data_IF_565499012927
#
_entry.id   IF_565499012927
#
_cell.length_a   1.000
_cell.length_b   1.000
_cell.length_c   1.000
_cell.angle_alpha   90.00
_cell.angle_beta   90.00
_cell.angle_gamma   90.00
#
_symmetry.space_group_name_H-M   'P 1'
#
loop_
_entity.id
_entity.type
_entity.pdbx_description
1 polymer ?
#
# COMPACT_ATOMS: atom_id res chain seq x y z
N UNK A 1 -25.12 -47.07 -44.43
CA UNK A 1 -25.90 -44.95 -44.70
C UNK A 1 -26.18 -44.88 -42.97
N UNK A 2 -25.46 -44.18 -42.35
CA UNK A 2 -26.01 -43.66 -41.02
C UNK A 2 -25.29 -42.29 -41.40
N UNK A 3 -25.80 -41.07 -41.02
CA UNK A 3 -25.21 -39.97 -39.99
C UNK A 3 -25.88 -39.27 -39.70
N UNK A 4 -25.70 -38.06 -38.56
CA UNK A 4 -25.82 -37.02 -38.04
C UNK A 4 -26.56 -37.25 -36.78
N UNK A 5 -26.17 -37.06 -35.79
CA UNK A 5 -26.26 -36.25 -34.64
C UNK A 5 -26.62 -34.96 -34.37
N UNK A 6 -27.35 -35.00 -34.79
CA UNK A 6 -28.16 -32.89 -34.47
C UNK A 6 -28.43 -32.78 -32.91
N UNK A 7 -26.60 -32.55 -32.63
CA UNK A 7 -26.72 -32.11 -31.30
C UNK A 7 -28.14 -30.65 -31.29
N UNK A 8 -29.16 -31.19 -30.53
CA UNK A 8 -30.09 -29.80 -30.15
C UNK A 8 -29.99 -28.43 -29.65
N UNK A 9 -28.87 -27.76 -30.12
CA UNK A 9 -28.51 -26.46 -29.10
C UNK A 9 -29.65 -26.33 -28.55
N UNK A 10 -29.14 -25.61 -27.22
CA UNK A 10 -30.15 -25.08 -26.08
C UNK A 10 -30.10 -24.08 -26.69
N UNK A 11 -31.72 -23.07 -26.77
CA UNK A 11 -31.95 -21.46 -26.18
C UNK A 11 -32.24 -21.23 -24.77
N UNK A 12 -30.37 -20.83 -24.13
CA UNK A 12 -30.69 -20.15 -22.84
C UNK A 12 -31.31 -18.76 -23.31
N UNK A 13 -32.69 -18.71 -23.31
CA UNK A 13 -33.68 -17.65 -23.86
C UNK A 13 -33.48 -16.73 -21.71
N UNK A 14 -33.04 -15.36 -21.77
CA UNK A 14 -33.18 -14.64 -20.52
C UNK A 14 -34.77 -15.03 -20.35
N UNK A 15 -34.38 -14.90 -18.38
CA UNK A 15 -35.59 -14.76 -17.78
C UNK A 15 -35.36 -13.87 -16.49
N UNK A 16 -34.44 -12.84 -16.77
CA UNK A 16 -34.58 -11.93 -15.71
C UNK A 16 -35.81 -11.46 -14.84
N UNK A 17 -36.46 -12.28 -13.52
CA UNK A 17 -37.65 -12.54 -12.69
C UNK A 17 -36.27 -11.85 -11.51
N UNK A 18 -36.17 -10.74 -11.08
CA UNK A 18 -35.74 -10.34 -9.64
C UNK A 18 -36.45 -8.99 -9.63
N UNK A 19 -37.39 -9.80 -8.82
CA UNK A 19 -38.63 -8.10 -7.94
C UNK A 19 -37.83 -7.61 -7.48
N UNK A 20 -38.08 -6.49 -7.96
CA UNK A 20 -38.24 -4.69 -7.44
C UNK A 20 -39.18 -4.82 -5.98
N UNK A 21 -37.77 -4.98 -4.71
CA UNK A 21 -38.50 -5.49 -3.17
C UNK A 21 -38.41 -3.60 -2.91
N UNK A 22 -39.98 -3.02 -3.48
CA UNK A 22 -40.91 -1.67 -3.12
C UNK A 22 -40.09 -1.22 -1.34
N UNK A 23 -38.33 -0.70 -1.84
CA UNK A 23 -38.22 0.13 -0.51
C UNK A 23 -39.44 1.29 0.00
N UNK A 24 -39.70 0.99 0.91
CA UNK A 24 -40.91 1.97 1.62
C UNK A 24 -39.91 2.92 2.37
N UNK A 25 -39.91 4.32 1.79
CA UNK A 25 -39.65 5.47 2.45
C UNK A 25 -40.21 6.10 3.89
N UNK A 26 -38.79 5.47 4.66
CA UNK A 26 -39.09 6.18 6.12
C UNK A 26 -39.53 7.94 6.11
N UNK A 27 -40.73 8.21 6.65
CA UNK A 27 -40.95 9.56 6.47
C UNK A 27 -39.70 9.93 7.79
N UNK A 28 -38.44 10.93 7.34
CA UNK A 28 -37.76 11.64 8.15
C UNK A 28 -38.46 12.84 9.07
N UNK A 29 -38.77 13.15 10.12
CA UNK A 29 -39.57 14.47 10.85
C UNK A 29 -38.17 15.02 10.62
N UNK A 30 -38.74 16.74 10.26
CA UNK A 30 -37.84 17.94 10.47
C UNK A 30 -37.59 17.59 12.03
N UNK A 31 -36.22 17.64 12.17
CA UNK A 31 -36.13 18.06 14.27
C UNK A 31 -36.61 19.64 14.09
N UNK A 32 -37.05 20.01 14.84
CA UNK A 32 -36.91 21.28 15.84
C UNK A 32 -36.01 21.96 15.65
N UNK A 33 -35.65 23.12 14.88
CA UNK A 33 -34.01 24.15 15.66
C UNK A 33 -34.64 24.56 16.97
N UNK A 34 -34.14 24.01 17.82
CA UNK A 34 -34.42 24.58 19.55
C UNK A 34 -33.03 26.09 18.93
N UNK A 35 -33.80 27.14 18.69
CA UNK A 35 -33.13 28.47 18.65
C UNK A 35 -32.89 29.03 20.14
N UNK A 36 -31.27 28.24 20.26
CA UNK A 36 -30.44 28.57 21.59
C UNK A 36 -30.39 30.10 21.76
N UNK A 37 -30.09 30.91 22.70
CA UNK A 37 -29.97 31.89 23.05
C UNK A 37 -28.53 31.97 23.06
N UNK A 38 -27.88 33.19 22.00
CA UNK A 38 -26.48 33.61 22.31
C UNK A 38 -25.64 33.63 23.38
N UNK A 39 -25.18 32.22 24.10
CA UNK A 39 -24.31 32.51 24.70
C UNK A 39 -22.80 33.05 24.26
N UNK A 40 -22.59 34.06 24.48
CA UNK A 40 -21.49 35.21 24.28
C UNK A 40 -20.26 33.91 24.51
N UNK A 41 -20.06 32.72 23.93
CA UNK A 41 -18.49 32.54 24.11
C UNK A 41 -17.32 33.45 24.54
N UNK A 42 -16.64 33.41 25.34
CA UNK A 42 -15.51 34.12 25.87
C UNK A 42 -14.13 33.59 24.47
N UNK A 43 -13.96 34.43 23.74
CA UNK A 43 -12.88 34.17 23.11
C UNK A 43 -11.63 33.84 23.65
N UNK A 44 -11.38 32.70 23.95
CA UNK A 44 -10.05 32.19 24.31
C UNK A 44 -8.62 32.61 23.33
N UNK A 45 -8.05 32.87 23.87
CA UNK A 45 -7.38 33.56 21.89
C UNK A 45 -5.86 32.42 22.55
N UNK A 46 -5.65 31.08 22.52
CA UNK A 46 -4.61 30.54 23.30
C UNK A 46 -4.73 28.81 23.04
N UNK A 47 -5.34 28.62 21.33
CA UNK A 47 -5.08 27.31 21.20
C UNK A 47 -3.18 27.11 20.64
N UNK A 48 -2.88 26.90 22.42
CA UNK A 48 -1.05 26.45 21.72
C UNK A 48 -0.95 25.41 20.50
N UNK A 49 -0.60 25.37 19.75
CA UNK A 49 0.27 24.29 18.51
C UNK A 49 0.84 23.70 19.13
N UNK A 50 -0.14 22.20 19.54
CA UNK A 50 0.72 21.30 19.71
C UNK A 50 1.53 20.11 19.09
N UNK A 51 2.76 21.04 18.99
CA UNK A 51 3.68 20.68 17.77
C UNK A 51 5.07 20.14 18.18
N UNK A 52 5.10 19.00 18.49
CA UNK A 52 6.12 18.28 18.82
C UNK A 52 7.15 17.16 18.15
N UNK A 53 5.45 16.42 17.63
CA UNK A 53 6.01 14.94 16.72
C UNK A 53 4.95 14.72 15.28
N UNK A 54 4.74 15.81 14.75
CA UNK A 54 3.88 15.89 13.28
C UNK A 54 4.98 16.58 12.59
N UNK A 55 5.63 17.42 12.40
CA UNK A 55 6.47 18.26 12.13
C UNK A 55 7.90 16.85 11.75
N UNK A 56 8.16 15.97 12.02
CA UNK A 56 9.04 15.15 11.48
C UNK A 56 8.90 14.13 10.72
N UNK A 57 7.43 13.86 10.61
CA UNK A 57 6.36 12.73 9.92
C UNK A 57 6.56 13.74 8.28
N UNK A 58 6.22 14.71 8.13
CA UNK A 58 6.04 14.98 7.34
C UNK A 58 7.32 16.17 6.15
N UNK A 59 8.31 15.41 7.38
CA UNK A 59 9.70 16.19 7.06
C UNK A 59 10.31 15.00 6.35
N UNK A 60 10.09 13.83 6.39
CA UNK A 60 9.95 11.96 6.14
C UNK A 60 9.70 12.28 4.41
N UNK A 61 8.02 12.94 4.60
CA UNK A 61 7.60 12.28 3.24
C UNK A 61 8.02 13.21 1.88
N UNK A 62 8.45 14.29 2.60
CA UNK A 62 9.56 15.21 1.41
C UNK A 62 10.60 14.97 0.91
N UNK A 63 11.22 14.12 1.62
CA UNK A 63 12.60 13.31 0.77
C UNK A 63 12.35 13.41 -0.24
N UNK A 64 13.72 13.36 -0.93
CA UNK A 64 14.05 12.49 -2.26
C UNK A 64 13.86 10.47 -1.70
N UNK A 65 13.70 9.89 -2.95
CA UNK A 65 13.84 8.57 -3.06
C UNK A 65 15.64 8.26 -2.03
N UNK A 66 15.79 8.72 -2.56
CA UNK A 66 17.29 8.10 -2.63
C UNK A 66 17.77 8.21 -0.61
N UNK A 67 17.53 9.35 -0.41
CA UNK A 67 17.72 9.75 1.14
C UNK A 67 16.75 8.92 2.24
N UNK A 68 15.34 8.82 1.78
CA UNK A 68 14.48 7.84 2.61
C UNK A 68 15.12 6.85 2.12
N UNK A 69 15.70 6.21 1.39
CA UNK A 69 16.11 4.28 1.09
C UNK A 69 17.66 4.32 2.12
N UNK A 70 18.27 5.68 2.04
CA UNK A 70 19.31 5.66 2.99
C UNK A 70 19.66 5.49 4.31
N UNK A 71 18.21 6.46 4.92
CA UNK A 71 17.40 6.14 6.09
C UNK A 71 17.06 5.23 6.39
N UNK A 72 16.04 4.54 5.79
CA UNK A 72 16.31 3.00 5.90
C UNK A 72 17.17 2.00 6.52
N UNK A 73 18.21 1.63 5.15
CA UNK A 73 19.39 1.16 5.38
C UNK A 73 19.64 1.46 6.75
N UNK A 74 20.49 2.47 7.20
CA UNK A 74 20.57 3.05 8.33
C UNK A 74 20.01 1.98 9.93
N UNK A 75 18.92 2.83 9.44
CA UNK A 75 17.62 2.37 10.85
C UNK A 75 17.90 0.62 10.87
N UNK A 76 17.86 -0.48 9.27
CA UNK A 76 17.74 -1.71 9.52
C UNK A 76 19.41 -1.85 9.50
N UNK A 77 20.17 -1.42 9.80
CA UNK A 77 21.59 -2.00 10.25
C UNK A 77 21.98 -1.64 11.79
N UNK A 78 21.25 -0.40 12.29
CA UNK A 78 21.00 -0.81 13.54
C UNK A 78 20.41 -1.45 14.47
N UNK A 79 19.26 -2.57 13.52
CA UNK A 79 18.45 -3.60 14.27
C UNK A 79 19.41 -4.76 14.07
N UNK A 80 19.96 -4.64 13.22
CA UNK A 80 20.93 -6.08 12.99
C UNK A 80 21.86 -5.91 13.83
N UNK A 81 22.06 -5.11 14.57
CA UNK A 81 23.19 -4.84 15.69
C UNK A 81 22.99 -6.10 16.68
N UNK A 82 21.70 -5.85 17.23
CA UNK A 82 21.08 -6.82 18.31
C UNK A 82 21.17 -6.42 19.85
N UNK A 83 22.21 -5.25 19.60
CA UNK A 83 22.38 -4.29 21.08
C UNK A 83 21.43 -3.61 21.63
N UNK A 84 20.06 -3.02 20.61
CA UNK A 84 19.09 -2.58 20.61
C UNK A 84 18.31 -3.28 22.28
N UNK A 85 17.95 -2.14 22.75
CA UNK A 85 16.85 -2.35 24.21
C UNK A 85 15.59 -2.83 23.21
N UNK A 86 14.57 -3.60 23.73
CA UNK A 86 13.36 -3.46 23.26
C UNK A 86 12.40 -2.50 22.39
N UNK A 87 12.32 -1.24 23.31
CA UNK A 87 11.68 -0.50 22.96
C UNK A 87 12.37 0.39 22.16
N UNK A 88 13.76 0.43 22.10
CA UNK A 88 14.54 1.21 20.88
C UNK A 88 14.25 0.60 19.79
N UNK A 89 14.26 -1.06 19.57
CA UNK A 89 13.81 -2.03 18.88
C UNK A 89 12.35 -1.58 17.99
N UNK A 90 11.26 -1.37 19.16
CA UNK A 90 10.12 -0.73 18.78
C UNK A 90 10.03 0.02 17.84
N UNK A 91 10.44 1.33 18.51
CA UNK A 91 10.31 2.20 17.86
C UNK A 91 11.09 2.42 16.45
N UNK A 92 12.14 1.82 16.39
CA UNK A 92 13.28 1.61 15.23
C UNK A 92 12.17 0.97 14.17
N UNK A 93 11.71 0.09 14.76
CA UNK A 93 10.58 -0.81 14.11
C UNK A 93 9.32 0.05 13.10
N UNK A 94 8.91 0.77 14.04
CA UNK A 94 7.25 1.72 13.41
C UNK A 94 8.23 2.83 12.76
N UNK A 95 9.35 3.33 13.24
CA UNK A 95 9.98 4.81 12.30
C UNK A 95 10.58 3.83 10.84
N UNK A 96 11.03 2.46 10.52
CA UNK A 96 11.46 1.84 9.68
C UNK A 96 10.32 1.49 8.49
N UNK A 97 8.84 1.01 9.21
CA UNK A 97 7.79 0.34 8.73
C UNK A 97 7.14 1.97 7.74
N UNK A 98 7.57 2.90 8.31
CA UNK A 98 6.70 4.58 7.81
C UNK A 98 7.67 4.94 6.92
N UNK A 99 8.93 4.78 6.84
CA UNK A 99 10.05 5.08 5.61
C UNK A 99 9.65 4.23 4.47
N UNK A 100 9.52 2.80 5.07
CA UNK A 100 9.20 1.45 3.41
C UNK A 100 7.76 2.45 3.09
N UNK A 101 6.60 2.50 3.52
CA UNK A 101 5.64 3.11 2.84
C UNK A 101 5.81 4.14 2.41
N UNK A 102 6.69 5.05 2.04
CA UNK A 102 6.92 6.22 1.38
C UNK A 102 7.86 5.73 0.16
N UNK A 103 9.07 4.99 0.85
CA UNK A 103 9.64 4.52 -0.46
C UNK A 103 8.82 3.86 -1.44
N UNK A 104 8.19 3.53 -0.96
CA UNK A 104 6.44 2.51 -1.70
C UNK A 104 5.91 3.03 -2.85
N UNK A 105 5.61 4.39 -1.84
CA UNK A 105 4.44 5.37 -2.43
C UNK A 105 5.17 5.96 -3.63
N UNK A 106 6.43 6.66 -3.41
CA UNK A 106 7.55 7.22 -4.58
C UNK A 106 7.61 6.02 -5.46
N UNK A 107 7.49 4.89 -5.54
CA UNK A 107 7.95 3.80 -6.70
C UNK A 107 6.41 4.39 -7.56
N UNK A 108 5.65 3.63 -6.94
CA UNK A 108 4.21 3.40 -7.57
C UNK A 108 3.73 4.99 -8.20
N UNK A 109 4.05 5.92 -7.63
CA UNK A 109 3.45 7.35 -8.60
C UNK A 109 4.48 7.10 -9.67
N UNK A 110 5.85 6.69 -9.70
CA UNK A 110 6.98 6.83 -10.52
C UNK A 110 6.63 5.71 -11.83
N UNK A 111 5.78 4.82 -10.97
CA UNK A 111 5.31 3.75 -12.04
C UNK A 111 4.33 4.10 -12.95
N UNK A 112 2.80 4.93 -12.41
CA UNK A 112 2.22 5.68 -12.68
C UNK A 112 2.29 6.36 -13.79
N UNK A 113 2.96 7.67 -13.64
CA UNK A 113 3.83 8.46 -14.25
C UNK A 113 4.62 7.30 -15.96
N UNK A 114 5.44 6.59 -15.37
CA UNK A 114 5.86 5.86 -16.70
C UNK A 114 4.48 5.45 -17.48
N UNK A 115 3.57 4.66 -16.73
CA UNK A 115 2.52 4.40 -17.44
C UNK A 115 1.36 4.90 -18.56
N UNK A 116 1.68 6.25 -18.01
CA UNK A 116 0.79 7.57 -18.64
C UNK A 116 1.68 7.87 -19.91
N UNK A 117 2.83 8.09 -19.51
CA UNK A 117 3.82 8.21 -20.99
C UNK A 117 3.70 7.35 -22.07
N UNK A 118 3.73 5.74 -21.38
CA UNK A 118 3.62 5.05 -22.00
C UNK A 118 2.45 4.88 -23.07
N UNK A 119 1.27 4.80 -22.66
CA UNK A 119 -0.23 5.27 -23.19
C UNK A 119 -0.25 6.55 -24.27
N UNK A 120 0.19 7.59 -23.89
CA UNK A 120 0.21 8.60 -24.90
C UNK A 120 1.21 8.20 -25.91
N UNK A 121 2.60 7.80 -26.05
CA UNK A 121 3.35 7.38 -27.13
C UNK A 121 3.08 6.15 -28.13
N UNK A 122 1.59 6.19 -27.69
CA UNK A 122 0.84 4.95 -28.90
C UNK A 122 2.08 4.50 -30.07
N UNK A 123 2.32 2.94 -29.51
CA UNK A 123 3.17 2.28 -30.55
C UNK A 123 4.09 2.13 -30.35
N UNK A 124 5.38 2.63 -29.52
CA UNK A 124 6.94 2.89 -29.64
C UNK A 124 7.58 2.34 -28.37
N UNK A 125 7.07 1.54 -27.71
CA UNK A 125 8.27 0.59 -26.34
C UNK A 125 7.94 -0.72 -26.62
N UNK A 126 8.74 -1.51 -27.41
CA UNK A 126 9.19 -2.79 -27.12
C UNK A 126 10.41 -3.06 -25.92
N UNK A 127 9.64 -2.46 -24.90
CA UNK A 127 10.52 -3.13 -23.43
C UNK A 127 10.45 -5.03 -23.50
N UNK A 128 11.81 -5.36 -23.88
CA UNK A 128 12.09 -6.33 -23.40
C UNK A 128 11.76 -6.42 -21.72
N UNK A 129 11.37 -7.64 -21.56
CA UNK A 129 11.38 -7.84 -20.28
C UNK A 129 13.04 -8.36 -19.85
N UNK A 130 13.22 -7.52 -19.03
CA UNK A 130 14.70 -7.39 -18.86
C UNK A 130 15.01 -8.79 -17.97
N UNK A 131 14.76 -10.19 -18.59
CA UNK A 131 15.35 -11.05 -17.57
C UNK A 131 16.63 -10.95 -16.98
N UNK A 132 16.74 -10.57 -15.72
CA UNK A 132 17.60 -10.92 -14.33
C UNK A 132 18.04 -11.88 -14.47
N UNK A 133 18.33 -12.59 -14.83
CA UNK A 133 19.19 -14.15 -14.53
C UNK A 133 19.90 -14.14 -13.24
N UNK A 134 18.45 -14.33 -12.58
CA UNK A 134 19.03 -14.76 -10.85
C UNK A 134 19.79 -15.49 -9.96
N UNK A 135 21.50 -15.31 -10.76
CA UNK A 135 22.21 -16.15 -10.63
C UNK A 135 21.86 -17.21 -8.79
N UNK A 136 21.21 -18.50 -9.51
CA UNK A 136 21.14 -19.21 -8.55
C UNK A 136 22.00 -19.36 -7.11
N UNK A 137 21.71 -18.61 -5.90
CA UNK A 137 22.74 -19.65 -5.13
C UNK A 137 23.42 -20.56 -5.17
N UNK A 138 24.41 -20.96 -5.60
CA UNK A 138 25.27 -22.33 -5.65
C UNK A 138 25.42 -22.20 -3.96
N UNK A 139 24.64 -22.75 -3.44
CA UNK A 139 25.26 -23.53 -2.27
C UNK A 139 26.01 -24.32 -2.21
N UNK A 140 27.10 -23.79 -2.58
CA UNK A 140 28.55 -24.58 -2.28
C UNK A 140 28.77 -24.82 -0.86
N UNK A 141 27.97 -25.38 -0.15
CA UNK A 141 28.76 -25.80 1.07
C UNK A 141 30.05 -26.51 0.77
N UNK A 142 30.65 -26.25 1.55
CA UNK A 142 32.30 -26.77 1.59
C UNK A 142 31.45 -28.45 2.50
N UNK A 143 31.99 -29.77 1.49
CA UNK A 143 31.65 -30.51 2.51
C UNK A 143 32.79 -31.28 2.90
N UNK A 144 33.56 -30.89 3.60
CA UNK A 144 34.75 -30.75 4.62
C UNK A 144 34.12 -32.17 5.46
N UNK A 145 33.43 -33.55 5.28
CA UNK A 145 33.59 -34.73 6.05
C UNK A 145 34.96 -34.99 6.35
N UNK A 146 35.83 -34.38 6.88
CA UNK A 146 37.13 -34.81 7.47
C UNK A 146 36.63 -34.91 9.20
N UNK A 147 36.28 -36.02 9.23
CA UNK A 147 35.37 -36.58 10.85
C UNK A 147 36.74 -35.92 12.18
N UNK A 148 35.56 -35.83 12.98
CA UNK A 148 36.37 -35.41 14.54
C UNK A 148 36.22 -36.75 15.14
N UNK A 149 37.53 -37.18 15.25
CA UNK A 149 37.34 -38.35 16.75
C UNK A 149 37.09 -37.08 17.45
N UNK A 150 36.80 -38.48 18.80
CA UNK A 150 36.19 -38.05 20.15
C UNK A 150 36.99 -37.36 21.13
#
# INVERSE_FOLDING_TARGET
MGPRTHRHRQPHAACVVFSHAERAAVPVRPRPQRLFPARQQPSSPNRRPRVSTESSREELEALPFEQALEKLEALVARMETGKLPLEELMQNFEAGSELAKICRAKLDTLERKIELLTRDDGDRGSWTDFEAEVPSPTRNAPQDDEGMPF
#
